data_IF_098229298587
#
_entry.id   IF_098229298587
#
_cell.length_a   1.000
_cell.length_b   1.000
_cell.length_c   1.000
_cell.angle_alpha   90.00
_cell.angle_beta   90.00
_cell.angle_gamma   90.00
#
_symmetry.space_group_name_H-M   'P 1'
#
loop_
_entity.id
_entity.type
_entity.pdbx_description
1 polymer ?
#
# COMPACT_ATOMS: atom_id res chain seq x y z
N UNK A 1 20.58 8.65 6.44
CA UNK A 1 19.77 8.43 6.97
C UNK A 1 18.40 7.39 6.84
N UNK A 2 17.75 7.10 5.63
CA UNK A 2 17.60 5.60 5.61
C UNK A 2 17.70 4.42 6.42
N UNK A 3 18.63 4.05 6.47
CA UNK A 3 19.33 2.77 6.88
C UNK A 3 19.56 2.45 8.30
N UNK A 4 19.39 3.88 9.03
CA UNK A 4 19.53 4.09 10.39
C UNK A 4 18.30 4.25 10.92
N UNK A 5 17.27 4.59 10.13
CA UNK A 5 15.99 4.89 10.54
C UNK A 5 15.10 3.69 10.68
N UNK A 6 15.72 2.80 9.41
CA UNK A 6 14.65 1.76 9.04
C UNK A 6 15.31 0.22 10.39
N UNK A 7 16.34 0.98 10.77
CA UNK A 7 17.10 -0.31 11.59
C UNK A 7 16.83 0.41 12.59
N UNK A 8 16.51 1.32 13.21
CA UNK A 8 15.75 1.65 14.25
C UNK A 8 14.36 1.29 14.78
N UNK A 9 13.73 1.21 13.80
CA UNK A 9 12.52 0.82 13.75
C UNK A 9 12.33 -0.59 13.71
N UNK A 10 13.34 -1.59 12.82
CA UNK A 10 13.27 -2.93 13.04
C UNK A 10 13.83 -2.98 14.78
N UNK A 11 14.96 -2.68 15.50
CA UNK A 11 14.84 -2.92 16.59
C UNK A 11 14.16 -2.54 17.49
N UNK A 12 13.29 -1.53 17.58
CA UNK A 12 11.94 -0.74 18.53
C UNK A 12 10.99 -2.09 18.29
N UNK A 13 10.88 -2.93 17.35
CA UNK A 13 9.63 -3.47 16.74
C UNK A 13 9.92 -5.22 17.41
N UNK A 14 11.29 -5.04 17.39
CA UNK A 14 12.09 -6.94 18.20
C UNK A 14 12.00 -6.54 19.54
N UNK A 15 12.32 -5.77 20.08
CA UNK A 15 12.08 -5.20 21.41
C UNK A 15 10.69 -5.07 22.28
N UNK A 16 9.81 -4.57 21.68
CA UNK A 16 8.18 -4.61 21.53
C UNK A 16 7.89 -6.32 21.44
N UNK A 17 8.48 -6.96 20.83
CA UNK A 17 7.71 -8.23 20.43
C UNK A 17 8.51 -8.91 21.15
N UNK A 18 9.40 -9.31 22.07
CA UNK A 18 10.19 -9.90 23.04
C UNK A 18 9.03 -9.30 24.27
N UNK A 19 8.94 -8.34 24.80
CA UNK A 19 8.33 -7.66 25.82
C UNK A 19 6.75 -7.76 25.68
N UNK A 20 5.84 -8.19 24.51
CA UNK A 20 4.65 -8.73 24.75
C UNK A 20 4.66 -9.92 24.84
N UNK A 21 5.49 -10.96 23.83
CA UNK A 21 5.54 -12.67 24.23
C UNK A 21 5.84 -12.93 25.78
N UNK A 22 7.18 -11.91 26.38
CA UNK A 22 7.50 -12.45 27.58
C UNK A 22 6.52 -12.25 28.90
N UNK A 23 5.27 -11.26 28.30
CA UNK A 23 4.36 -10.81 29.17
C UNK A 23 3.02 -11.93 29.24
N UNK A 24 2.99 -12.44 27.97
CA UNK A 24 2.24 -13.29 27.63
C UNK A 24 2.54 -14.92 28.05
N UNK A 25 3.70 -15.26 28.27
CA UNK A 25 4.61 -16.25 29.27
C UNK A 25 4.28 -16.61 30.02
N UNK A 26 4.67 -15.08 30.63
CA UNK A 26 4.42 -15.16 32.05
C UNK A 26 3.31 -14.76 32.96
N UNK A 27 2.17 -14.86 32.13
CA UNK A 27 0.98 -14.64 32.62
C UNK A 27 0.46 -13.62 33.61
N UNK A 28 1.53 -12.71 33.22
CA UNK A 28 1.18 -11.92 34.32
C UNK A 28 0.38 -10.32 33.38
N UNK A 29 -1.16 -10.85 33.98
CA UNK A 29 -2.40 -10.40 33.87
C UNK A 29 -2.71 -9.21 34.58
N UNK A 30 -1.75 -8.36 34.64
CA UNK A 30 -2.35 -6.87 34.93
C UNK A 30 -2.93 -5.44 33.91
N UNK A 31 -3.32 -4.33 35.05
CA UNK A 31 -3.67 -3.00 34.16
C UNK A 31 -2.35 -2.86 33.54
N UNK A 32 -1.51 -2.85 33.88
CA UNK A 32 0.00 -2.28 33.24
C UNK A 32 0.00 -3.32 32.23
N UNK A 33 0.49 -4.56 32.48
CA UNK A 33 0.77 -5.53 30.71
C UNK A 33 -0.19 -5.29 30.11
N UNK A 34 -1.54 -5.40 29.98
CA UNK A 34 -2.39 -4.99 29.15
C UNK A 34 -2.12 -3.61 28.44
N UNK A 35 -1.86 -2.71 28.87
CA UNK A 35 -1.69 -1.08 28.47
C UNK A 35 -0.24 -1.47 27.57
N UNK A 36 0.69 -2.35 28.08
CA UNK A 36 1.60 -2.54 27.12
C UNK A 36 1.49 -2.81 26.00
N UNK A 37 0.71 -4.03 26.16
CA UNK A 37 -0.06 -4.54 24.91
C UNK A 37 -0.44 -4.27 23.91
N UNK A 38 -1.29 -2.85 23.90
CA UNK A 38 -2.16 -2.78 23.83
C UNK A 38 -1.18 -1.70 22.84
N UNK A 39 -0.32 -0.25 23.41
CA UNK A 39 0.75 0.38 23.00
C UNK A 39 1.55 0.20 22.11
N UNK A 40 1.66 -1.53 22.11
CA UNK A 40 2.76 -2.30 21.14
C UNK A 40 2.24 -2.28 19.94
N UNK A 41 0.99 -3.09 20.06
CA UNK A 41 -0.08 -2.89 18.88
C UNK A 41 -0.49 -1.71 18.35
N UNK A 42 -0.50 -0.64 18.67
CA UNK A 42 -1.27 0.35 18.10
C UNK A 42 0.39 0.64 17.58
N UNK A 43 1.17 1.19 17.80
CA UNK A 43 2.64 1.44 17.10
C UNK A 43 2.66 0.27 16.14
N UNK A 44 2.77 -0.76 16.40
CA UNK A 44 2.98 -1.33 15.28
C UNK A 44 1.83 -1.50 13.88
N UNK A 45 0.59 -1.15 14.51
CA UNK A 45 -0.76 -1.05 13.43
C UNK A 45 -0.25 0.36 12.90
N UNK A 46 0.15 1.17 13.22
CA UNK A 46 -0.12 2.66 12.59
C UNK A 46 1.53 2.92 11.76
N UNK A 47 2.16 1.91 11.86
CA UNK A 47 3.49 1.93 11.20
C UNK A 47 3.44 1.19 9.43
N UNK A 48 2.78 0.49 9.89
CA UNK A 48 2.58 -0.66 8.33
C UNK A 48 1.79 0.79 7.28
N UNK A 49 0.30 1.63 8.35
CA UNK A 49 0.12 2.88 6.84
C UNK A 49 1.07 3.97 7.07
N UNK A 50 1.42 4.28 8.11
CA UNK A 50 2.80 5.44 7.44
C UNK A 50 3.89 4.95 7.30
N UNK A 51 4.63 3.89 6.99
CA UNK A 51 5.68 3.32 6.08
C UNK A 51 4.96 3.27 4.81
N UNK A 52 3.94 3.06 4.10
CA UNK A 52 3.38 3.23 2.99
C UNK A 52 3.18 4.53 2.47
N UNK A 53 2.81 5.49 3.30
CA UNK A 53 2.25 6.71 2.62
C UNK A 53 4.04 7.18 2.67
N UNK A 54 5.22 6.88 3.40
CA UNK A 54 6.36 7.62 3.27
C UNK A 54 7.07 6.59 2.28
N UNK A 55 6.60 5.42 1.25
CA UNK A 55 7.03 5.51 -0.12
C UNK A 55 6.61 6.22 -0.75
N UNK A 56 5.24 6.56 -1.22
CA UNK A 56 4.91 8.10 -1.80
C UNK A 56 5.49 8.97 -1.76
N UNK A 57 6.01 9.13 -0.76
CA UNK A 57 6.66 10.66 -0.29
C UNK A 57 7.78 11.13 -1.82
N UNK A 58 8.51 9.74 -2.10
CA UNK A 58 9.89 9.99 -3.26
C UNK A 58 8.96 10.76 -4.37
N UNK A 59 7.98 10.22 -4.62
CA UNK A 59 7.46 10.33 -6.13
C UNK A 59 7.01 11.74 -6.53
N UNK A 60 7.56 11.83 -7.39
CA UNK A 60 7.28 13.77 -7.41
C UNK A 60 6.02 13.80 -7.79
N UNK A 61 5.35 15.37 -7.21
CA UNK A 61 3.60 15.53 -7.29
C UNK A 61 2.94 14.73 -6.60
N UNK A 62 3.61 13.73 -5.63
CA UNK A 62 2.56 13.09 -4.63
C UNK A 62 2.72 13.63 -3.02
N UNK A 63 3.68 14.49 -3.08
CA UNK A 63 5.16 14.92 -1.47
C UNK A 63 3.27 15.39 -0.77
N UNK A 64 2.54 16.25 -1.34
CA UNK A 64 1.96 16.21 -0.43
C UNK A 64 0.40 15.68 0.24
N UNK A 65 0.38 14.63 -0.60
CA UNK A 65 -0.35 12.83 0.19
C UNK A 65 -0.16 12.96 0.81
N UNK A 66 1.15 12.04 0.89
CA UNK A 66 1.93 11.47 1.48
C UNK A 66 2.21 12.12 2.67
N UNK A 67 3.06 13.49 2.48
CA UNK A 67 2.67 14.55 4.45
C UNK A 67 1.50 14.11 4.62
N UNK A 68 0.18 14.40 4.18
CA UNK A 68 -1.27 14.39 4.96
C UNK A 68 -1.44 13.02 5.82
N UNK A 69 -1.47 11.66 4.90
CA UNK A 69 -1.41 10.60 5.61
C UNK A 69 -0.55 10.29 6.50
N UNK A 70 1.12 10.66 6.89
CA UNK A 70 2.11 10.51 7.75
C UNK A 70 1.51 11.37 8.71
N UNK A 71 1.08 12.63 8.63
CA UNK A 71 0.60 13.57 9.80
C UNK A 71 -0.69 12.87 10.39
N UNK A 72 -1.87 12.40 9.70
CA UNK A 72 -3.28 12.23 10.47
C UNK A 72 -2.75 10.61 10.80
N UNK A 73 -1.85 10.05 10.54
CA UNK A 73 -1.32 8.95 11.02
C UNK A 73 -0.34 8.86 12.30
N UNK A 74 0.35 9.61 12.77
CA UNK A 74 0.72 10.22 13.78
C UNK A 74 0.28 10.85 14.59
N UNK A 75 -0.91 11.54 14.32
CA UNK A 75 -1.89 12.64 15.11
C UNK A 75 -2.65 10.75 15.91
N UNK A 76 -3.42 10.06 14.95
CA UNK A 76 -4.04 9.45 15.24
C UNK A 76 -3.59 8.48 16.32
N UNK A 77 -2.37 8.15 16.23
CA UNK A 77 -1.52 6.85 16.79
C UNK A 77 -1.11 7.70 18.68
N UNK A 78 -0.98 8.96 18.31
CA UNK A 78 -0.96 9.92 19.76
C UNK A 78 -2.01 10.09 20.72
N UNK A 79 -3.06 10.40 19.47
CA UNK A 79 -4.48 10.41 20.61
C UNK A 79 -5.08 8.59 21.31
N UNK A 80 -4.48 7.61 20.52
CA UNK A 80 -4.77 6.16 21.01
C UNK A 80 -4.02 6.12 22.07
N UNK A 81 -2.41 6.18 22.09
CA UNK A 81 -1.78 5.93 23.05
C UNK A 81 -2.05 6.54 24.15
N UNK A 82 -2.99 8.30 24.21
CA UNK A 82 -2.79 9.21 25.11
C UNK A 82 -4.17 8.01 25.66
N UNK A 83 -5.17 7.72 25.08
CA UNK A 83 -6.99 7.23 25.38
C UNK A 83 -5.94 5.38 26.49
N UNK A 84 -4.95 4.70 25.88
CA UNK A 84 -4.59 3.48 26.45
C UNK A 84 -3.76 3.93 27.94
N UNK A 85 -3.22 4.83 28.33
CA UNK A 85 -2.89 5.41 29.17
C UNK A 85 -3.83 6.28 30.41
N UNK A 86 -4.95 6.48 29.87
CA UNK A 86 -5.99 6.95 30.75
C UNK A 86 -5.87 8.63 31.19
N UNK A 87 -5.05 8.91 29.99
CA UNK A 87 -5.18 10.73 29.89
C UNK A 87 -6.40 11.33 29.29
N UNK A 88 -6.85 10.38 28.62
CA UNK A 88 -8.59 10.85 27.79
C UNK A 88 -9.41 10.04 28.76
N UNK A 89 -10.52 10.44 29.15
CA UNK A 89 -11.74 9.85 29.16
C UNK A 89 -12.54 9.30 27.66
N UNK A 90 -13.40 8.00 27.88
CA UNK A 90 -13.86 7.44 27.37
C UNK A 90 -15.38 7.96 27.56
N UNK A 91 -15.74 8.97 26.54
CA UNK A 91 -16.61 9.79 25.93
C UNK A 91 -17.28 9.56 24.57
N UNK A 92 -19.07 9.36 24.26
CA UNK A 92 -19.02 8.91 23.13
C UNK A 92 -17.79 9.70 21.64
N UNK A 93 -17.75 11.25 22.28
CA UNK A 93 -16.87 11.95 20.83
C UNK A 93 -15.76 11.23 20.73
N UNK A 94 -14.86 10.94 22.13
CA UNK A 94 -13.28 10.78 22.12
C UNK A 94 -13.59 9.14 21.42
N UNK A 95 -14.08 8.17 21.58
CA UNK A 95 -14.66 6.58 20.92
C UNK A 95 -14.67 7.29 19.30
N UNK A 96 -15.67 7.95 18.86
CA UNK A 96 -15.60 8.19 17.19
C UNK A 96 -14.86 8.38 17.15
N UNK A 97 -13.94 9.65 17.81
CA UNK A 97 -12.78 10.13 16.91
C UNK A 97 -11.43 9.00 16.71
N UNK A 98 -11.74 8.13 18.16
CA UNK A 98 -10.54 6.94 18.07
C UNK A 98 -10.80 6.05 16.65
N UNK A 99 -12.19 5.70 16.27
CA UNK A 99 -12.73 4.49 15.50
C UNK A 99 -12.18 5.75 13.98
N UNK A 100 -12.94 7.14 13.75
CA UNK A 100 -12.40 7.82 12.54
C UNK A 100 -10.94 8.05 12.07
N UNK A 101 -9.82 8.04 13.26
CA UNK A 101 -8.79 8.05 13.17
C UNK A 101 -7.98 6.81 12.68
N UNK A 102 -8.19 5.89 13.43
CA UNK A 102 -7.91 4.37 12.98
C UNK A 102 -8.46 4.23 11.08
N UNK A 103 -9.65 3.94 10.76
CA UNK A 103 -10.29 4.44 9.54
C UNK A 103 -9.67 4.97 8.79
N UNK A 104 -9.00 5.96 8.55
CA UNK A 104 -8.52 7.52 8.06
C UNK A 104 -7.18 7.17 8.51
N UNK A 105 -6.35 6.92 8.99
CA UNK A 105 -5.04 6.33 8.92
C UNK A 105 -4.70 4.85 8.06
N UNK A 106 -5.86 3.83 8.27
CA UNK A 106 -5.53 2.50 7.45
C UNK A 106 -6.36 2.76 5.76
N UNK A 107 -7.05 3.72 5.64
CA UNK A 107 -7.24 3.51 3.87
C UNK A 107 -6.52 4.81 3.34
N UNK A 108 -5.51 5.59 3.89
CA UNK A 108 -4.33 6.69 3.95
C UNK A 108 -3.04 5.42 3.31
N UNK A 109 -2.61 4.31 3.99
CA UNK A 109 -2.13 3.53 3.82
C UNK A 109 -2.44 2.32 2.67
N UNK A 110 -3.92 2.53 2.45
CA UNK A 110 -4.08 1.61 0.99
C UNK A 110 -4.17 2.01 -0.10
N UNK A 111 -4.60 3.32 0.12
CA UNK A 111 -4.53 4.29 -1.27
C UNK A 111 -2.91 4.40 -1.79
N UNK A 112 -2.56 4.94 -0.59
CA UNK A 112 -0.36 4.96 -0.75
C UNK A 112 -0.22 3.60 -1.58
N UNK A 113 -0.55 2.25 -1.37
CA UNK A 113 -0.65 1.19 -2.04
C UNK A 113 -0.98 1.19 -3.41
N UNK A 114 -1.90 1.17 -3.30
CA UNK A 114 -2.36 1.45 -5.10
C UNK A 114 -1.78 3.04 -5.86
N UNK A 115 -1.69 3.83 -5.26
CA UNK A 115 -0.60 4.79 -6.13
C UNK A 115 0.55 4.31 -6.47
N UNK A 116 0.83 3.52 -5.22
CA UNK A 116 2.55 3.27 -6.14
C UNK A 116 2.81 2.34 -6.97
N UNK A 117 2.02 1.98 -8.10
CA UNK A 117 1.59 1.08 -8.92
C UNK A 117 1.93 2.03 -9.70
N UNK A 118 2.15 2.66 -10.30
CA UNK A 118 2.21 3.59 -11.63
C UNK A 118 2.38 2.84 -13.33
N UNK A 119 1.75 2.35 -13.60
CA UNK A 119 2.46 1.20 -14.84
C UNK A 119 1.11 2.34 -16.01
N UNK A 120 2.68 2.85 -17.08
CA UNK A 120 1.50 3.64 -18.36
C UNK A 120 0.92 3.17 -19.26
N UNK A 121 -0.11 1.95 -18.41
CA UNK A 121 -1.21 1.09 -19.39
C UNK A 121 -2.09 2.04 -18.85
N UNK A 122 -2.83 2.45 -19.87
CA UNK A 122 -4.92 2.99 -19.83
C UNK A 122 -5.70 2.55 -19.18
N UNK A 123 -5.21 1.19 -19.30
CA UNK A 123 -6.01 -0.11 -19.10
C UNK A 123 -6.10 -0.14 -17.21
N UNK A 124 -4.84 -0.43 -16.56
CA UNK A 124 -4.67 -0.39 -15.40
C UNK A 124 -4.78 0.26 -15.05
N UNK A 125 -4.31 1.65 -15.13
CA UNK A 125 -4.97 3.19 -14.80
C UNK A 125 -5.99 3.71 -14.47
N UNK A 126 -7.13 2.85 -15.82
CA UNK A 126 -8.20 3.31 -14.97
C UNK A 126 -9.23 1.91 -13.89
N UNK A 127 -8.36 1.25 -13.84
CA UNK A 127 -8.85 0.14 -12.90
C UNK A 127 -8.38 0.58 -11.88
N UNK A 128 -7.08 0.94 -11.60
CA UNK A 128 -6.76 1.83 -10.27
C UNK A 128 -7.37 2.77 -9.77
N UNK A 129 -7.64 3.62 -10.72
CA UNK A 129 -8.40 4.83 -10.20
C UNK A 129 -9.37 4.69 -9.87
N UNK A 130 -10.32 3.91 -10.49
CA UNK A 130 -11.77 3.09 -9.98
C UNK A 130 -11.72 2.75 -8.72
N UNK A 131 -10.63 1.88 -8.47
CA UNK A 131 -10.75 0.99 -6.80
C UNK A 131 -10.05 2.35 -5.99
N UNK A 132 -9.36 3.24 -6.07
CA UNK A 132 -9.07 4.70 -5.52
C UNK A 132 -10.80 4.97 -5.13
N UNK A 133 -11.46 5.54 -6.33
CA UNK A 133 -12.64 5.63 -5.94
C UNK A 133 -13.64 5.53 -5.45
N UNK A 134 -13.78 4.05 -5.35
CA UNK A 134 -14.52 3.35 -4.68
C UNK A 134 -14.13 3.14 -3.41
N UNK A 135 -12.46 2.98 -2.89
CA UNK A 135 -12.45 3.48 -1.57
C UNK A 135 -12.36 4.18 -1.16
N UNK A 136 -12.55 5.67 -1.97
CA UNK A 136 -13.00 6.82 -0.99
C UNK A 136 -14.43 6.61 -0.62
N UNK A 137 -15.67 6.68 -1.59
CA UNK A 137 -16.75 6.53 -1.15
C UNK A 137 -16.87 5.36 0.13
N UNK A 138 -16.40 3.89 0.27
CA UNK A 138 -16.56 3.41 1.26
C UNK A 138 -16.01 3.99 2.97
N UNK A 139 -15.00 5.23 3.01
CA UNK A 139 -14.42 5.68 3.63
C UNK A 139 -15.11 6.86 4.50
N UNK A 140 -15.92 7.19 3.09
CA UNK A 140 -16.94 8.73 3.74
C UNK A 140 -18.42 8.21 4.15
N UNK A 141 -18.95 6.58 3.80
CA UNK A 141 -19.54 5.92 4.15
C UNK A 141 -19.76 5.27 5.36
N UNK A 142 -18.84 5.33 5.92
CA UNK A 142 -17.97 4.63 7.22
C UNK A 142 -17.89 6.19 8.22
N UNK A 143 -17.41 7.27 7.82
CA UNK A 143 -17.71 8.44 8.69
C UNK A 143 -18.55 8.93 8.89
N UNK A 144 -19.56 8.66 8.06
CA UNK A 144 -21.21 9.05 7.91
C UNK A 144 -21.82 7.90 8.88
N UNK A 145 -21.77 7.05 9.28
CA UNK A 145 -21.96 6.01 9.78
C UNK A 145 -21.70 6.26 11.51
N UNK A 146 -20.03 6.74 11.39
CA UNK A 146 -19.91 7.33 12.92
C UNK A 146 -19.96 8.51 13.23
N UNK A 147 -20.73 9.29 12.91
CA UNK A 147 -20.81 10.84 13.52
C UNK A 147 -22.24 11.47 13.27
N UNK A 148 -22.82 10.83 12.19
CA UNK A 148 -24.34 11.15 11.72
C UNK A 148 -25.28 9.68 11.69
N UNK A 149 -24.63 8.68 12.59
CA UNK A 149 -25.56 7.57 12.78
C UNK A 149 -26.40 6.79 11.52
N UNK A 150 -26.19 6.97 10.54
CA UNK A 150 -26.56 6.81 9.83
C UNK A 150 -26.87 5.73 9.69
N UNK A 151 -28.09 4.77 9.31
CA UNK A 151 -28.07 3.38 9.03
C UNK A 151 -28.06 3.12 7.31
N UNK A 152 -27.07 2.38 7.33
CA UNK A 152 -26.21 2.11 6.45
C UNK A 152 -26.40 0.42 6.14
N UNK A 153 -27.58 -0.14 5.00
CA UNK A 153 -27.26 -1.13 4.77
C UNK A 153 -25.76 -2.11 4.45
N UNK A 154 -26.08 -3.17 5.67
CA UNK A 154 -24.57 -3.99 5.91
C UNK A 154 -24.34 -4.53 4.71
N UNK A 155 -25.11 -4.64 3.49
CA UNK A 155 -25.05 -5.34 2.27
C UNK A 155 -24.59 -4.46 1.45
N UNK A 156 -24.47 -3.15 1.48
CA UNK A 156 -23.92 -2.41 0.65
C UNK A 156 -22.28 -2.42 0.95
N UNK A 157 -22.02 -2.45 2.26
CA UNK A 157 -21.10 -2.35 2.69
C UNK A 157 -19.94 -3.53 2.65
N UNK A 158 -20.54 -4.66 2.22
CA UNK A 158 -19.73 -5.87 2.27
C UNK A 158 -19.21 -6.04 0.65
N UNK A 159 -20.98 -5.44 -0.34
CA UNK A 159 -20.42 -5.75 -1.71
C UNK A 159 -19.12 -4.36 -2.26
N UNK A 160 -19.73 -3.27 -1.74
CA UNK A 160 -18.37 -2.57 -1.72
C UNK A 160 -16.86 -3.29 -1.47
N UNK A 161 -16.70 -3.59 -0.18
CA UNK A 161 -15.62 -3.71 0.29
C UNK A 161 -15.34 -4.90 -0.91
N UNK A 162 -15.91 -6.25 -0.85
CA UNK A 162 -15.42 -7.36 -1.60
C UNK A 162 -15.29 -6.49 -3.03
N UNK A 163 -15.77 -5.34 -3.35
CA UNK A 163 -15.07 -4.80 -4.97
C UNK A 163 -13.96 -4.46 -4.65
N UNK A 164 -13.90 -3.73 -3.49
CA UNK A 164 -12.46 -3.00 -3.37
C UNK A 164 -11.29 -3.70 -3.03
N UNK A 165 -11.29 -5.17 -2.46
CA UNK A 165 -10.60 -6.31 -2.15
C UNK A 165 -10.23 -7.02 -3.37
N UNK A 166 -10.79 -6.58 -4.45
CA UNK A 166 -10.75 -7.46 -5.66
C UNK A 166 -10.03 -6.51 -6.83
N UNK A 167 -10.10 -5.24 -6.57
CA UNK A 167 -9.95 -3.59 -7.42
C UNK A 167 -8.07 -4.09 -6.93
N UNK A 168 -7.97 -3.94 -5.67
CA UNK A 168 -6.58 -3.80 -5.20
C UNK A 168 -5.97 -5.37 -4.89
N UNK A 169 -6.30 -6.52 -5.28
CA UNK A 169 -5.70 -7.34 -5.70
C UNK A 169 -4.95 -7.68 -7.52
N UNK A 170 -6.30 -7.24 -7.90
CA UNK A 170 -6.06 -7.55 -9.42
C UNK A 170 -5.31 -6.45 -10.45
N UNK A 171 -5.62 -5.16 -9.56
CA UNK A 171 -4.31 -4.20 -10.11
C UNK A 171 -2.62 -4.06 -10.40
N UNK A 172 -2.00 -4.85 -9.15
CA UNK A 172 -1.18 -5.47 -9.39
C UNK A 172 -0.71 -6.15 -9.97
N UNK A 173 -1.43 -7.26 -10.54
CA UNK A 173 -1.28 -8.52 -10.88
C UNK A 173 -1.60 -8.17 -12.40
N UNK A 174 -2.49 -7.45 -13.06
CA UNK A 174 -2.71 -6.66 -14.40
C UNK A 174 -1.28 -5.86 -14.70
N UNK A 175 -1.09 -4.71 -13.92
CA UNK A 175 0.35 -4.46 -13.71
C UNK A 175 1.47 -5.37 -14.40
N UNK A 176 1.57 -5.98 -13.65
CA UNK A 176 3.01 -7.59 -13.86
C UNK A 176 2.85 -7.79 -15.06
N UNK A 177 1.31 -8.48 -15.57
CA UNK A 177 1.38 -9.05 -16.71
C UNK A 177 1.37 -8.09 -18.17
N UNK A 178 1.29 -6.51 -17.57
CA UNK A 178 1.42 -6.01 -18.67
C UNK A 178 2.52 -5.59 -19.11
N UNK A 179 3.49 -5.31 -17.93
CA UNK A 179 4.91 -4.58 -17.77
C UNK A 179 5.91 -6.29 -18.54
N UNK A 180 5.47 -7.17 -18.51
CA UNK A 180 6.21 -8.23 -18.66
C UNK A 180 5.92 -8.23 -20.58
N UNK A 181 4.46 -8.12 -20.87
CA UNK A 181 4.41 -7.94 -22.37
C UNK A 181 5.07 -6.60 -23.09
N UNK A 182 5.28 -5.77 -21.97
CA UNK A 182 6.08 -4.43 -22.87
C UNK A 182 7.63 -4.73 -22.81
N UNK A 183 8.32 -5.46 -21.76
CA UNK A 183 9.24 -5.89 -21.92
C UNK A 183 10.38 -6.68 -23.03
N UNK A 184 9.26 -8.30 -23.19
CA UNK A 184 9.24 -8.82 -24.44
C UNK A 184 9.04 -7.69 -25.64
N UNK A 185 8.00 -7.65 -26.11
CA UNK A 185 8.29 -6.66 -27.01
C UNK A 185 9.50 -5.61 -27.69
N UNK A 186 10.00 -5.04 -26.85
CA UNK A 186 11.10 -3.92 -26.18
C UNK A 186 12.22 -4.71 -27.17
N UNK A 187 12.52 -6.06 -26.20
CA UNK A 187 13.85 -6.34 -26.37
C UNK A 187 13.50 -7.07 -27.94
N UNK A 188 12.55 -7.49 -28.22
CA UNK A 188 12.47 -8.16 -29.93
C UNK A 188 12.54 -7.50 -30.58
N UNK A 189 12.29 -5.90 -30.49
CA UNK A 189 12.61 -5.05 -31.69
C UNK A 189 14.29 -4.09 -31.42
N UNK A 190 14.61 -4.20 -30.02
CA UNK A 190 16.29 -4.22 -30.07
C UNK A 190 16.88 -5.20 -30.78
N UNK A 191 16.49 -6.62 -30.90
CA UNK A 191 17.50 -7.55 -31.11
C UNK A 191 17.21 -7.47 -32.76
N UNK A 192 16.10 -6.96 -33.38
CA UNK A 192 16.11 -6.57 -34.97
C UNK A 192 16.91 -5.66 -35.44
N UNK A 193 17.25 -4.72 -34.55
CA UNK A 193 17.99 -3.04 -34.81
C UNK A 193 19.07 -3.88 -34.72
N UNK A 194 19.76 -4.48 -33.35
CA UNK A 194 21.01 -5.32 -33.78
C UNK A 194 21.49 -5.79 -35.11
N UNK A 195 20.39 -6.98 -35.38
CA UNK A 195 20.71 -7.91 -36.66
C UNK A 195 20.34 -6.36 -37.95
N UNK A 196 19.80 -5.61 -38.07
CA UNK A 196 19.76 -4.80 -39.05
C UNK A 196 21.37 -3.69 -39.22
N UNK A 197 22.01 -3.77 -38.12
CA UNK A 197 23.29 -2.65 -37.94
C UNK A 197 24.31 -3.89 -38.34
N UNK A 198 24.19 -5.25 -37.94
CA UNK A 198 25.11 -6.62 -38.46
C UNK A 198 24.85 -5.85 -40.18
N UNK A 199 23.63 -6.45 -40.58
CA UNK A 199 23.49 -6.55 -42.12
C UNK A 199 24.21 -5.32 -42.75
N UNK A 200 23.68 -3.84 -42.54
CA UNK A 200 24.19 -2.70 -43.07
C UNK A 200 25.43 -2.72 -43.37
N UNK A 201 26.26 -3.27 -42.15
CA UNK A 201 28.12 -3.39 -41.67
C UNK A 201 28.34 -4.81 -42.64
N UNK A 202 27.86 -5.27 -43.53
CA UNK A 202 28.12 -6.15 -44.21
C UNK A 202 28.73 -7.41 -43.42
N UNK A 203 28.46 -7.89 -42.22
CA UNK A 203 28.86 -8.72 -40.85
C UNK A 203 28.20 -9.82 -41.52
N UNK A 204 26.94 -9.80 -41.87
CA UNK A 204 26.26 -11.11 -41.94
C UNK A 204 25.65 -10.73 -43.32
N UNK A 205 24.86 -12.17 -43.95
CA UNK A 205 24.87 -12.51 -45.72
C UNK A 205 23.12 -11.44 -45.19
N UNK A 206 22.24 -11.22 -46.34
CA UNK A 206 21.17 -11.15 -46.35
C UNK A 206 20.12 -12.48 -46.14
N UNK A 207 20.76 -13.59 -46.31
CA UNK A 207 19.74 -14.78 -45.90
C UNK A 207 20.17 -15.28 -44.46
N UNK A 208 20.94 -15.10 -43.29
CA UNK A 208 21.69 -15.32 -42.23
C UNK A 208 20.50 -14.23 -41.48
N UNK A 209 20.70 -12.83 -42.11
CA UNK A 209 19.22 -11.78 -41.54
C UNK A 209 18.15 -12.68 -41.50
N UNK A 210 17.41 -12.86 -42.31
CA UNK A 210 16.37 -13.25 -42.55
C UNK A 210 16.01 -14.79 -41.64
N UNK A 211 16.44 -15.57 -41.73
CA UNK A 211 16.85 -16.92 -41.01
C UNK A 211 16.43 -16.30 -39.38
N UNK A 212 17.19 -15.43 -38.95
CA UNK A 212 17.64 -14.81 -37.44
C UNK A 212 16.46 -14.11 -37.08
N UNK A 213 15.65 -13.17 -38.47
CA UNK A 213 14.58 -12.28 -38.13
C UNK A 213 13.59 -13.19 -37.59
N UNK A 214 12.87 -14.32 -38.59
CA UNK A 214 12.55 -14.97 -38.28
C UNK A 214 12.31 -15.70 -36.79
N UNK A 215 13.62 -16.32 -36.88
CA UNK A 215 13.58 -16.93 -35.72
C UNK A 215 12.91 -15.95 -34.31
N UNK A 216 13.34 -14.85 -34.59
CA UNK A 216 12.89 -13.63 -33.57
C UNK A 216 11.31 -13.67 -33.32
N UNK A 217 10.69 -13.83 -34.51
CA UNK A 217 9.17 -13.29 -34.53
C UNK A 217 8.33 -14.26 -34.04
N UNK A 218 9.26 -15.64 -34.33
CA UNK A 218 8.07 -16.91 -34.20
C UNK A 218 8.85 -17.41 -33.16
N UNK A 219 9.42 -17.22 -32.22
CA UNK A 219 9.51 -17.54 -30.58
C UNK A 219 8.43 -17.50 -29.71
N UNK A 220 7.80 -18.23 -29.81
CA UNK A 220 6.37 -17.95 -28.97
C UNK A 220 6.62 -17.96 -27.71
#
# INVERSE_FOLDING_TARGET
MRKNILKVLIVTLIISAILGISIIFFGLWGEVSGKILLTTSTIFGFSIPGLSCSTIYEKKGKEKFAKLGIIICILSCLYILFIIWGLFRFYEITLKLLVAGILLSSSFGHLSLLMMNENKDNKVSIFRETTIFLSIIIDILFLLMIFLEIDVSWKIVAILSILIALGTIVTPVLSKINSGKKVTVDDKYKQLEQLKKLLDSNAITEDEYNIEKNKVLNEK
#
